data_IF_552486929409
#
_entry.id   IF_552486929409
#
_cell.length_a   1.000
_cell.length_b   1.000
_cell.length_c   1.000
_cell.angle_alpha   90.00
_cell.angle_beta   90.00
_cell.angle_gamma   90.00
#
_symmetry.space_group_name_H-M   'P 1'
#
loop_
_entity.id
_entity.type
_entity.pdbx_description
1 polymer ?
#
# COMPACT_ATOMS: atom_id res chain seq x y z
N UNK A 1 52.70 -47.93 6.83
CA UNK A 1 52.38 -48.51 7.80
C UNK A 1 51.34 -47.76 9.58
N UNK A 2 50.50 -47.86 9.68
CA UNK A 2 49.29 -49.30 9.94
C UNK A 2 48.05 -48.47 9.69
N UNK A 3 47.18 -49.22 8.90
CA UNK A 3 46.04 -50.20 9.12
C UNK A 3 45.01 -49.82 10.17
N UNK A 4 43.27 -49.55 9.48
CA UNK A 4 42.40 -50.58 9.97
C UNK A 4 41.87 -50.60 11.05
N UNK A 5 40.55 -50.41 11.01
CA UNK A 5 39.09 -51.02 11.66
C UNK A 5 38.03 -49.80 11.55
N UNK A 6 37.34 -49.87 10.76
CA UNK A 6 36.10 -50.81 10.16
C UNK A 6 35.33 -51.42 11.67
N UNK A 7 34.09 -50.86 11.70
CA UNK A 7 33.07 -51.35 12.31
C UNK A 7 31.73 -50.57 12.10
N UNK A 8 31.10 -51.07 10.85
CA UNK A 8 29.69 -51.97 10.76
C UNK A 8 29.09 -52.02 11.76
N UNK A 9 27.66 -51.07 11.80
CA UNK A 9 26.66 -51.53 12.40
C UNK A 9 25.58 -51.34 11.22
N UNK A 10 24.82 -52.33 11.25
CA UNK A 10 24.09 -52.82 10.46
C UNK A 10 23.09 -52.27 11.46
N UNK A 11 21.21 -51.52 11.23
CA UNK A 11 20.46 -51.30 11.85
C UNK A 11 19.30 -51.71 10.62
N UNK A 12 18.41 -52.27 11.02
CA UNK A 12 17.60 -52.98 10.78
C UNK A 12 16.40 -52.78 9.45
N UNK A 13 16.31 -53.35 8.62
CA UNK A 13 14.75 -52.79 7.58
C UNK A 13 13.55 -53.69 8.33
N UNK A 14 13.10 -52.93 8.90
CA UNK A 14 11.24 -52.59 9.64
C UNK A 14 10.73 -52.61 8.44
N UNK A 15 10.35 -54.07 7.22
CA UNK A 15 9.10 -53.84 6.41
C UNK A 15 8.29 -53.46 6.89
N UNK A 16 7.66 -52.14 6.88
CA UNK A 16 6.51 -51.55 7.14
C UNK A 16 5.66 -52.04 6.17
N UNK A 17 4.81 -52.96 5.66
CA UNK A 17 3.71 -53.35 5.04
C UNK A 17 2.45 -52.50 5.21
N UNK A 18 2.50 -51.11 4.50
CA UNK A 18 1.53 -50.18 4.48
C UNK A 18 0.60 -50.62 3.76
N UNK A 19 -0.68 -51.01 4.15
CA UNK A 19 -1.35 -51.80 3.22
C UNK A 19 -2.15 -50.40 2.63
N UNK A 20 -2.11 -49.81 1.25
CA UNK A 20 -2.71 -48.89 0.29
C UNK A 20 -4.44 -49.42 0.27
N UNK A 21 -4.84 -49.16 0.77
CA UNK A 21 -6.46 -49.37 0.39
C UNK A 21 -6.83 -47.99 -0.23
N UNK A 22 -6.57 -48.62 -1.37
CA UNK A 22 -7.52 -48.21 -2.90
C UNK A 22 -9.12 -47.88 -2.71
N UNK A 23 -9.36 -46.75 -1.76
CA UNK A 23 -10.95 -46.38 -1.67
C UNK A 23 -10.80 -45.30 -3.17
N UNK A 24 -11.43 -46.30 -4.05
CA UNK A 24 -11.96 -45.72 -5.33
C UNK A 24 -13.16 -45.08 -5.35
N UNK A 25 -13.26 -43.76 -4.27
CA UNK A 25 -14.02 -43.22 -4.07
C UNK A 25 -14.93 -42.38 -5.42
N UNK A 26 -16.33 -42.90 -6.18
CA UNK A 26 -16.47 -42.41 -8.02
C UNK A 26 -16.64 -41.03 -7.04
N UNK A 27 -15.79 -40.00 -8.25
CA UNK A 27 -15.97 -38.66 -8.31
C UNK A 27 -17.17 -38.23 -9.24
N UNK A 28 -18.97 -38.29 -8.16
CA UNK A 28 -19.71 -37.63 -8.39
C UNK A 28 -19.34 -36.23 -9.88
N UNK A 29 -20.18 -36.33 -10.98
CA UNK A 29 -20.00 -35.04 -11.68
C UNK A 29 -19.72 -34.00 -10.75
N UNK A 30 -19.07 -32.97 -11.41
CA UNK A 30 -18.50 -31.99 -10.76
C UNK A 30 -19.45 -30.70 -10.76
N UNK A 31 -20.20 -30.40 -9.36
CA UNK A 31 -21.57 -29.27 -9.96
C UNK A 31 -20.84 -28.06 -10.76
N UNK A 32 -21.40 -27.94 -11.55
CA UNK A 32 -20.66 -26.40 -12.52
C UNK A 32 -20.98 -25.36 -11.30
N UNK A 33 -20.15 -24.65 -11.19
CA UNK A 33 -19.94 -23.83 -10.13
C UNK A 33 -20.60 -22.36 -10.90
N UNK A 34 -22.01 -21.87 -10.73
CA UNK A 34 -22.49 -21.01 -11.54
C UNK A 34 -21.44 -19.69 -11.56
N UNK A 35 -21.51 -19.87 -13.52
CA UNK A 35 -20.76 -18.16 -13.81
C UNK A 35 -21.19 -17.31 -13.07
N UNK A 36 -20.46 -16.83 -11.67
CA UNK A 36 -21.31 -15.10 -11.67
C UNK A 36 -20.77 -14.35 -12.40
N UNK A 37 -21.57 -13.14 -12.65
CA UNK A 37 -21.63 -11.77 -13.12
C UNK A 37 -20.99 -11.23 -12.62
N UNK A 38 -19.67 -10.12 -13.31
CA UNK A 38 -18.87 -9.41 -13.42
C UNK A 38 -19.74 -7.96 -12.46
N UNK A 39 -21.11 -8.02 -12.10
CA UNK A 39 -21.95 -7.17 -11.38
C UNK A 39 -21.81 -7.32 -10.14
N UNK A 40 -21.05 -8.47 -9.29
CA UNK A 40 -21.39 -8.49 -7.78
C UNK A 40 -19.62 -8.15 -7.22
N UNK A 41 -18.89 -7.68 -7.96
CA UNK A 41 -17.68 -7.16 -7.60
C UNK A 41 -17.41 -6.06 -7.42
N UNK A 42 -16.51 -5.21 -6.22
CA UNK A 42 -15.95 -4.21 -6.23
C UNK A 42 -14.66 -3.75 -6.86
N UNK A 43 -14.35 -2.97 -7.36
CA UNK A 43 -12.46 -2.72 -7.25
C UNK A 43 -12.03 -2.30 -6.31
N UNK A 44 -11.01 -3.24 -5.78
CA UNK A 44 -10.42 -2.78 -4.76
C UNK A 44 -10.01 -1.24 -4.55
N UNK A 45 -9.36 -0.93 -5.27
CA UNK A 45 -9.30 1.00 -5.28
C UNK A 45 -10.62 1.63 -5.11
N UNK A 46 -12.22 1.14 -5.24
CA UNK A 46 -13.36 1.68 -4.28
C UNK A 46 -13.24 1.55 -3.12
N UNK A 47 -12.96 -0.07 -2.87
CA UNK A 47 -13.07 -0.35 -1.46
C UNK A 47 -12.44 0.00 -1.02
N UNK A 48 -10.94 0.70 -0.70
CA UNK A 48 -10.44 1.53 0.22
C UNK A 48 -10.57 2.98 0.02
N UNK A 49 -11.24 3.39 -1.00
CA UNK A 49 -11.76 4.99 -0.87
C UNK A 49 -12.84 4.99 -0.11
N UNK A 50 -13.73 4.04 0.27
CA UNK A 50 -14.95 4.46 0.93
C UNK A 50 -14.72 3.64 2.49
N UNK A 51 -14.35 2.26 2.88
CA UNK A 51 -13.69 1.70 3.96
C UNK A 51 -12.25 1.95 4.27
N UNK A 52 -12.10 1.57 5.85
CA UNK A 52 -10.93 1.40 6.40
C UNK A 52 -10.78 0.06 6.25
N UNK A 53 -10.16 -0.52 6.31
CA UNK A 53 -9.90 -2.03 6.33
C UNK A 53 -9.09 -2.32 7.74
N UNK A 54 -9.72 -3.32 8.49
CA UNK A 54 -8.62 -4.09 9.77
C UNK A 54 -7.40 -4.37 9.64
N UNK A 55 -6.76 -5.04 10.42
CA UNK A 55 -5.47 -5.28 9.70
C UNK A 55 -6.10 -7.09 9.88
N UNK A 56 -6.67 -7.81 10.02
CA UNK A 56 -6.98 -8.81 9.54
C UNK A 56 -7.83 -9.15 8.48
N UNK A 57 -8.25 -7.70 7.78
CA UNK A 57 -8.88 -7.87 6.18
C UNK A 57 -7.83 -7.36 5.35
N UNK A 58 -7.09 -6.74 5.75
CA UNK A 58 -5.84 -6.35 5.08
C UNK A 58 -5.04 -7.67 4.84
N UNK A 59 -4.57 -8.39 6.23
CA UNK A 59 -4.09 -9.78 5.56
C UNK A 59 -4.91 -11.00 4.35
N UNK A 60 -6.24 -10.91 4.82
CA UNK A 60 -6.63 -11.70 4.15
C UNK A 60 -6.80 -11.57 2.76
N UNK A 61 -6.94 -10.05 2.33
CA UNK A 61 -6.83 -9.99 1.16
C UNK A 61 -5.48 -10.01 0.68
N UNK A 62 -4.54 -9.72 1.25
CA UNK A 62 -3.19 -9.95 0.47
C UNK A 62 -2.97 -11.07 -0.07
N UNK A 63 -3.03 -12.14 1.51
CA UNK A 63 -3.53 -13.59 1.13
C UNK A 63 -3.93 -14.49 -0.44
N UNK A 64 -5.30 -13.60 -0.23
CA UNK A 64 -5.79 -13.72 -1.74
C UNK A 64 -5.45 -13.68 -2.80
N UNK A 65 -4.47 -12.28 -3.25
CA UNK A 65 -4.23 -12.12 -3.99
C UNK A 65 -2.97 -12.89 -4.09
N UNK A 66 -1.92 -13.21 -3.67
CA UNK A 66 -0.70 -14.17 -3.82
C UNK A 66 -1.12 -15.22 -4.56
N UNK A 67 -2.24 -16.18 -3.47
CA UNK A 67 -2.93 -17.12 -4.27
C UNK A 67 -3.42 -16.52 -5.46
N UNK A 68 -3.95 -16.18 -5.80
CA UNK A 68 -4.53 -15.97 -7.23
C UNK A 68 -3.30 -15.66 -8.55
N UNK A 69 -2.15 -15.31 -7.97
CA UNK A 69 -0.91 -14.87 -8.93
C UNK A 69 -0.27 -15.88 -8.89
N UNK A 70 -0.42 -17.12 -7.43
CA UNK A 70 0.39 -18.30 -8.13
C UNK A 70 -0.10 -19.28 -9.03
N UNK A 71 -2.22 -19.07 -8.48
CA UNK A 71 -2.20 -19.87 -9.83
C UNK A 71 -2.43 -19.33 -11.23
N UNK A 72 -2.20 -18.27 -11.64
CA UNK A 72 -1.70 -17.92 -13.10
C UNK A 72 -0.39 -17.84 -13.84
N UNK A 73 -0.68 -18.80 -15.19
CA UNK A 73 0.80 -18.62 -15.53
C UNK A 73 0.19 -18.36 -16.75
N UNK A 74 1.32 -17.40 -17.97
CA UNK A 74 1.82 -15.92 -17.09
C UNK A 74 1.37 -15.82 -16.06
N UNK A 75 1.73 -15.54 -15.24
CA UNK A 75 1.12 -14.12 -13.91
C UNK A 75 0.84 -12.66 -14.68
N UNK A 76 -0.14 -12.55 -14.99
CA UNK A 76 -0.53 -10.77 -15.40
C UNK A 76 0.04 -9.81 -14.67
N UNK A 77 0.84 -8.49 -14.76
CA UNK A 77 1.10 -7.18 -13.93
C UNK A 77 -0.09 -7.35 -13.02
N UNK A 78 0.46 -7.08 -11.61
CA UNK A 78 -0.52 -6.72 -10.40
C UNK A 78 -0.69 -5.36 -10.63
N UNK A 79 -1.80 -5.20 -11.05
CA UNK A 79 -2.15 -3.56 -10.63
C UNK A 79 -3.45 -4.02 -9.72
N UNK A 80 -3.33 -2.37 -8.87
CA UNK A 80 -4.89 -2.26 -8.03
C UNK A 80 -6.21 -1.96 -8.68
N UNK A 81 -6.02 -2.17 -9.44
CA UNK A 81 -7.29 -1.78 -10.83
C UNK A 81 -7.46 -2.56 -10.99
N UNK A 82 -6.88 -3.88 -11.28
CA UNK A 82 -7.24 -5.23 -11.55
C UNK A 82 -8.00 -6.20 -10.80
N UNK A 83 -7.48 -5.97 -9.60
CA UNK A 83 -8.26 -6.66 -8.30
C UNK A 83 -9.57 -6.03 -8.25
N UNK A 84 -10.08 -6.93 -7.87
CA UNK A 84 -11.54 -6.80 -7.11
C UNK A 84 -12.01 -8.30 -6.32
N UNK A 85 -12.71 -7.56 -5.28
CA UNK A 85 -13.11 -7.86 -3.99
C UNK A 85 -15.25 -8.43 -4.09
N UNK A 86 -14.82 -9.51 -4.33
CA UNK A 86 -16.32 -10.19 -4.04
C UNK A 86 -16.91 -10.08 -2.62
N UNK A 87 -18.70 -10.58 -2.86
CA UNK A 87 -19.59 -10.75 -1.56
C UNK A 87 -18.95 -11.76 -0.79
N UNK A 88 -18.12 -12.62 -1.55
CA UNK A 88 -17.42 -13.72 -0.73
C UNK A 88 -16.78 -13.32 0.18
N UNK A 89 -16.51 -11.91 0.15
CA UNK A 89 -14.45 -10.95 0.74
C UNK A 89 -14.01 -11.41 0.31
N UNK A 90 -13.60 -12.34 -0.87
CA UNK A 90 -12.72 -12.55 -1.30
C UNK A 90 -11.46 -11.73 -2.80
N UNK A 91 -10.40 -11.97 -2.58
CA UNK A 91 -9.89 -10.74 -3.84
C UNK A 91 -9.43 -11.70 -4.75
N UNK A 92 -9.67 -10.96 -5.98
CA UNK A 92 -9.37 -11.64 -7.28
C UNK A 92 -8.73 -11.09 -8.10
N UNK A 93 -8.07 -11.40 -9.08
CA UNK A 93 -7.17 -10.94 -10.16
C UNK A 93 -7.97 -11.21 -11.33
N UNK A 94 -8.58 -9.76 -12.13
CA UNK A 94 -9.12 -10.02 -13.36
C UNK A 94 -8.18 -9.80 -14.46
N UNK A 95 -8.60 -10.34 -15.74
CA UNK A 95 -7.68 -10.77 -16.83
C UNK A 95 -7.72 -9.35 -17.60
N UNK A 96 -6.91 -8.13 -17.46
CA UNK A 96 -6.71 -6.91 -18.31
C UNK A 96 -6.49 -7.47 -19.81
N UNK A 97 -7.76 -6.76 -20.82
CA UNK A 97 -7.72 -7.52 -22.27
C UNK A 97 -6.68 -6.36 -22.53
N UNK A 98 -5.68 -7.28 -23.15
CA UNK A 98 -4.89 -6.73 -24.16
C UNK A 98 -3.64 -6.13 -23.90
N UNK A 99 -2.83 -6.66 -22.90
CA UNK A 99 -1.49 -6.26 -22.14
C UNK A 99 -0.15 -7.39 -22.20
N UNK A 100 0.63 -7.72 -23.22
CA UNK A 100 1.40 -8.60 -23.28
C UNK A 100 2.25 -8.95 -21.78
N UNK A 101 2.56 -10.15 -21.09
CA UNK A 101 3.17 -10.30 -20.28
C UNK A 101 4.20 -9.57 -20.31
N UNK A 102 5.21 -8.84 -19.53
CA UNK A 102 6.37 -8.51 -19.22
C UNK A 102 6.95 -9.60 -18.51
N UNK A 103 8.37 -9.81 -18.88
CA UNK A 103 9.48 -10.87 -18.05
C UNK A 103 9.75 -9.96 -16.85
N UNK A 104 9.38 -9.20 -16.18
CA UNK A 104 10.15 -8.48 -15.10
C UNK A 104 9.27 -7.74 -14.15
N UNK A 105 9.44 -7.76 -12.64
CA UNK A 105 8.98 -7.57 -11.80
C UNK A 105 7.86 -7.24 -11.34
N UNK A 106 6.86 -8.19 -11.26
CA UNK A 106 6.11 -9.02 -10.39
C UNK A 106 5.79 -8.62 -9.15
N UNK A 107 6.97 -8.92 -8.48
CA UNK A 107 7.31 -8.52 -6.92
C UNK A 107 7.27 -6.97 -6.82
N UNK A 108 7.78 -6.54 -6.73
CA UNK A 108 7.57 -4.47 -6.83
C UNK A 108 5.93 -3.71 -6.95
N UNK A 109 5.46 -4.46 -8.21
CA UNK A 109 4.08 -4.22 -7.89
C UNK A 109 3.16 -5.26 -6.90
N UNK A 110 3.68 -6.29 -6.23
CA UNK A 110 3.23 -6.94 -5.69
C UNK A 110 3.60 -5.79 -3.91
N UNK A 111 5.15 -5.38 -3.83
CA UNK A 111 5.05 -4.51 -2.86
C UNK A 111 4.35 -3.43 -2.67
N UNK A 112 4.12 -2.44 -3.72
CA UNK A 112 3.56 -1.33 -3.73
C UNK A 112 1.89 -2.12 -3.50
N UNK A 113 1.01 -2.77 -3.83
CA UNK A 113 -0.27 -3.38 -3.16
C UNK A 113 -0.47 -3.79 -1.61
N UNK A 114 0.72 -4.35 -1.41
CA UNK A 114 1.10 -4.49 -0.10
C UNK A 114 1.35 -3.32 0.92
N UNK A 115 1.52 -2.31 0.13
CA UNK A 115 1.98 -0.89 0.79
C UNK A 115 0.19 -0.35 1.05
N UNK A 116 -0.12 -0.34 0.08
CA UNK A 116 -1.08 0.04 -0.08
C UNK A 116 -2.78 -0.45 0.83
N UNK A 117 -2.50 -1.82 1.23
CA UNK A 117 -3.13 -2.24 2.02
C UNK A 117 -3.20 -2.20 3.09
N UNK A 118 -1.66 -1.73 3.91
CA UNK A 118 -1.02 -1.42 4.86
C UNK A 118 -1.37 0.10 5.22
N UNK A 119 -1.32 1.29 4.32
CA UNK A 119 -1.75 2.97 4.67
C UNK A 119 -3.40 2.58 4.65
N UNK A 120 -4.26 1.93 4.01
CA UNK A 120 -5.52 2.04 4.45
C UNK A 120 -5.90 0.85 5.66
N UNK A 121 -4.98 0.44 6.22
CA UNK A 121 -5.32 0.29 8.17
C UNK A 121 -5.37 1.12 9.24
N UNK A 122 -5.41 1.27 9.81
CA UNK A 122 -6.00 2.60 11.14
C UNK A 122 -4.09 2.56 12.08
N UNK A 123 -3.60 1.09 11.81
CA UNK A 123 -2.67 0.62 12.58
C UNK A 123 -1.54 -0.24 11.62
N UNK A 124 -0.38 0.23 11.99
CA UNK A 124 0.78 -0.97 11.35
C UNK A 124 0.42 -2.32 11.16
N UNK A 125 0.67 -2.70 9.89
CA UNK A 125 0.13 -4.24 10.15
C UNK A 125 1.66 -5.03 9.95
N UNK A 126 2.41 -5.35 10.69
CA UNK A 126 3.76 -5.89 11.01
C UNK A 126 3.83 -6.82 9.43
N UNK A 127 2.64 -7.93 9.57
CA UNK A 127 2.47 -8.90 8.44
C UNK A 127 2.59 -8.46 6.96
N UNK A 128 2.41 -7.52 6.65
CA UNK A 128 2.31 -6.65 5.55
C UNK A 128 3.72 -6.08 4.85
N UNK A 129 4.14 -4.99 6.29
CA UNK A 129 5.35 -4.68 6.13
C UNK A 129 6.26 -5.58 5.82
N UNK A 130 6.39 -6.61 6.51
CA UNK A 130 7.60 -7.75 6.03
C UNK A 130 7.13 -8.13 4.71
N UNK A 131 6.13 -8.64 4.06
CA UNK A 131 5.81 -8.92 3.27
C UNK A 131 6.32 -7.91 2.35
N UNK A 132 5.62 -7.08 2.19
CA UNK A 132 6.67 -5.73 1.48
C UNK A 132 8.20 -5.62 0.94
N UNK A 133 8.78 -5.52 2.18
CA UNK A 133 9.77 -5.38 2.37
C UNK A 133 10.66 -7.14 1.47
N UNK A 134 9.41 -7.98 1.60
CA UNK A 134 10.39 -9.15 1.37
C UNK A 134 10.44 -9.56 -0.69
N UNK A 135 8.91 -8.74 -0.60
CA UNK A 135 8.93 -8.71 -1.93
C UNK A 135 10.02 -7.67 -2.74
N UNK A 136 10.26 -6.65 -1.76
CA UNK A 136 11.31 -5.41 -2.14
C UNK A 136 12.56 -5.71 -2.27
N UNK A 137 12.81 -7.05 -1.87
CA UNK A 137 14.50 -7.75 -1.60
C UNK A 137 15.00 -8.18 -3.21
N UNK A 138 16.30 -7.99 -3.42
CA UNK A 138 16.86 -8.44 -4.50
C UNK A 138 16.58 -10.02 -4.81
N UNK A 139 16.77 -10.74 -3.36
CA UNK A 139 16.67 -11.95 -3.74
C UNK A 139 15.03 -12.17 -3.82
N UNK A 140 14.11 -11.39 -3.30
CA UNK A 140 12.93 -11.69 -3.35
C UNK A 140 12.02 -12.79 -4.27
N UNK A 141 11.28 -13.51 -3.22
CA UNK A 141 9.94 -14.45 -3.63
C UNK A 141 9.27 -14.70 -3.38
N UNK A 142 8.42 -14.78 -4.39
CA UNK A 142 6.70 -14.61 -4.35
C UNK A 142 6.08 -15.64 -3.17
N UNK A 143 7.09 -16.93 -3.30
CA UNK A 143 6.87 -18.22 -2.06
C UNK A 143 6.90 -17.38 -0.62
N UNK A 144 7.70 -16.87 -0.62
CA UNK A 144 8.00 -16.27 0.83
C UNK A 144 7.35 -15.43 0.86
N UNK A 145 6.87 -14.37 -0.13
CA UNK A 145 5.60 -13.67 0.37
C UNK A 145 4.98 -14.03 0.70
N UNK A 146 4.37 -15.29 0.29
CA UNK A 146 3.08 -15.89 -0.02
C UNK A 146 2.85 -16.90 1.86
N UNK A 147 4.29 -17.41 1.90
CA UNK A 147 4.10 -18.04 2.87
C UNK A 147 4.16 -17.16 4.50
N UNK A 148 4.78 -15.42 4.64
CA UNK A 148 4.35 -14.90 5.54
C UNK A 148 2.99 -14.36 5.21
N UNK A 149 2.30 -14.07 4.59
CA UNK A 149 0.44 -13.65 4.49
C UNK A 149 -0.29 -14.82 5.07
N UNK A 150 0.59 -16.53 4.49
CA UNK A 150 -0.41 -17.39 5.12
C UNK A 150 -0.34 -17.56 6.41
N UNK A 151 0.75 -17.14 7.02
CA UNK A 151 0.95 -17.70 8.19
C UNK A 151 -0.17 -16.59 9.10
N UNK A 152 0.32 -15.19 8.86
CA UNK A 152 -0.58 -14.37 9.46
C UNK A 152 -2.50 -14.54 9.08
N UNK A 153 -2.86 -15.13 8.49
CA UNK A 153 -4.10 -15.09 7.63
C UNK A 153 -4.42 -16.47 8.86
N UNK A 154 -3.88 -17.23 8.86
CA UNK A 154 -4.11 -18.43 9.64
C UNK A 154 -5.42 -18.10 10.90
N UNK A 155 -4.67 -16.86 11.53
CA UNK A 155 -5.20 -16.53 12.94
C UNK A 155 -6.86 -16.06 13.14
N UNK A 156 -7.45 -15.23 11.96
CA UNK A 156 -8.43 -14.99 11.55
C UNK A 156 -9.28 -14.60 10.03
N UNK A 157 -8.47 -15.07 9.41
CA UNK A 157 -8.98 -14.89 7.65
C UNK A 157 -10.30 -15.20 7.01
N UNK A 158 -10.66 -16.12 7.68
CA UNK A 158 -11.94 -16.94 7.02
C UNK A 158 -13.07 -15.79 8.00
N UNK A 159 -12.89 -15.34 9.53
CA UNK A 159 -14.07 -14.43 9.70
C UNK A 159 -13.74 -12.76 9.18
N UNK A 160 -12.49 -12.69 8.77
CA UNK A 160 -11.84 -11.55 8.13
C UNK A 160 -12.66 -11.48 6.76
N UNK A 161 -12.27 -12.33 5.95
CA UNK A 161 -13.61 -12.51 4.40
C UNK A 161 -14.84 -12.48 4.59
N UNK A 162 -15.61 -13.17 5.60
CA UNK A 162 -17.09 -12.75 6.07
C UNK A 162 -17.27 -11.45 6.29
N UNK A 163 -16.73 -10.85 6.91
CA UNK A 163 -16.75 -9.15 7.06
C UNK A 163 -16.71 -8.33 5.69
N UNK A 164 -15.14 -8.69 5.09
CA UNK A 164 -15.12 -8.19 4.07
C UNK A 164 -16.17 -8.31 3.00
N UNK A 165 -17.05 -9.43 2.80
CA UNK A 165 -18.37 -9.67 2.21
C UNK A 165 -19.31 -8.79 2.08
N UNK A 166 -19.75 -8.58 3.94
CA UNK A 166 -20.71 -7.76 4.17
C UNK A 166 -20.38 -6.54 3.97
N UNK A 167 -19.77 -6.14 4.15
CA UNK A 167 -18.70 -4.80 3.61
C UNK A 167 -19.24 -4.18 2.36
N UNK A 168 -18.89 -5.32 1.47
CA UNK A 168 -18.89 -5.38 -0.33
C UNK A 168 -19.89 -5.33 -0.79
N UNK A 169 -20.79 -6.22 0.29
CA UNK A 169 -22.82 -6.37 -0.06
C UNK A 169 -23.17 -4.71 -0.15
N UNK A 170 -22.80 -4.19 1.14
CA UNK A 170 -23.54 -3.11 1.41
C UNK A 170 -23.07 -1.64 0.39
N UNK A 171 -21.68 -2.36 -0.05
CA UNK A 171 -20.98 -1.07 -0.78
C UNK A 171 -21.74 -0.59 -2.29
N UNK A 172 -21.59 -2.20 -2.55
CA UNK A 172 -22.36 -2.58 -3.90
C UNK A 172 -23.78 -1.71 -4.30
N UNK A 173 -24.65 -1.60 -3.45
CA UNK A 173 -25.52 -1.19 -3.52
C UNK A 173 -27.17 -2.62 -3.70
N UNK A 174 -26.98 -3.22 -2.61
CA UNK A 174 -28.04 -4.24 -2.82
C UNK A 174 -28.92 -3.66 -1.30
N UNK A 175 -29.32 -2.56 -1.81
CA UNK A 175 -30.44 -1.61 -1.00
C UNK A 175 -31.54 -2.44 -1.59
N UNK A 176 -31.98 -3.06 -2.30
CA UNK A 176 -33.07 -4.22 -2.31
C UNK A 176 -33.36 -4.66 -1.22
N UNK A 177 -34.28 -4.07 -0.70
CA UNK A 177 -35.33 -5.10 0.00
C UNK A 177 -35.67 -6.31 -0.29
N UNK A 178 -34.75 -7.22 0.48
CA UNK A 178 -35.66 -8.46 0.43
C UNK A 178 -35.49 -8.29 1.81
N UNK A 179 -36.58 -7.54 2.23
CA UNK A 179 -37.85 -7.86 3.15
C UNK A 179 -38.14 -9.12 3.41
N UNK A 180 -37.15 -10.61 3.67
CA UNK A 180 -37.74 -11.35 4.30
C UNK A 180 -38.76 -11.45 5.17
N UNK A 181 -39.48 -11.24 5.53
CA UNK A 181 -40.54 -11.40 6.42
C UNK A 181 -39.88 -12.45 6.67
N UNK A 182 -39.12 -12.25 8.16
CA UNK A 182 -38.95 -13.79 9.04
C UNK A 182 -39.83 -14.72 9.32
N UNK A 183 -40.33 -15.85 8.28
CA UNK A 183 -40.97 -16.82 8.43
C UNK A 183 -41.41 -17.40 9.62
N UNK A 184 -42.75 -16.93 10.66
CA UNK A 184 -42.54 -16.97 12.04
C UNK A 184 -42.33 -18.52 12.52
N UNK A 185 -41.04 -18.40 13.19
CA UNK A 185 -40.64 -19.47 13.55
C UNK A 185 -41.38 -19.99 15.25
N UNK A 186 -42.19 -20.50 14.77
CA UNK A 186 -43.46 -21.02 16.02
C UNK A 186 -42.54 -21.29 17.10
N UNK A 187 -42.38 -20.60 18.26
CA UNK A 187 -41.55 -20.71 19.50
C UNK A 187 -41.91 -21.82 20.47
N UNK A 188 -41.15 -23.05 19.93
CA UNK A 188 -41.53 -23.89 21.08
C UNK A 188 -41.15 -23.36 22.49
N UNK A 189 -41.83 -23.92 23.48
CA UNK A 189 -41.72 -23.62 25.03
C UNK A 189 -41.01 -24.15 25.42
N UNK A 190 -40.01 -23.28 26.04
CA UNK A 190 -38.37 -23.46 26.86
C UNK A 190 -39.04 -23.89 28.04
N UNK A 191 -38.32 -24.82 28.31
CA UNK A 191 -38.61 -25.68 29.46
C UNK A 191 -37.88 -24.45 30.67
N UNK A 192 -38.35 -23.94 31.62
CA UNK A 192 -37.47 -23.32 32.77
C UNK A 192 -36.73 -24.11 33.30
N UNK A 193 -35.24 -23.68 33.11
CA UNK A 193 -33.83 -24.50 34.12
C UNK A 193 -34.72 -23.62 35.59
N UNK A 194 -34.22 -24.28 36.34
CA UNK A 194 -34.01 -23.51 37.96
C UNK A 194 -32.80 -22.62 37.96
N UNK A 195 -32.48 -21.92 39.02
CA UNK A 195 -31.81 -20.94 39.11
C UNK A 195 -30.57 -21.44 39.77
N UNK A 196 -29.19 -21.16 39.40
CA UNK A 196 -27.93 -21.69 40.18
C UNK A 196 -27.47 -20.27 40.69
N UNK A 197 -27.36 -20.78 42.37
CA UNK A 197 -27.08 -19.69 43.19
C UNK A 197 -25.48 -19.46 42.50
N UNK A 198 -24.83 -18.04 42.34
CA UNK A 198 -23.21 -18.13 42.39
C UNK A 198 -23.16 -17.34 43.41
N UNK A 199 -22.13 -18.20 44.71
CA UNK A 199 -21.71 -17.90 46.04
C UNK A 199 -20.50 -18.98 45.58
N UNK A 200 -19.09 -18.32 45.85
CA UNK A 200 -17.84 -18.47 46.02
C UNK A 200 -16.92 -19.29 45.20
N UNK A 201 -16.66 -18.35 44.03
CA UNK A 201 -15.13 -18.38 43.31
C UNK A 201 -14.76 -17.09 43.38
N UNK A 202 -14.54 -16.23 44.40
CA UNK A 202 -14.05 -14.89 44.27
C UNK A 202 -12.35 -15.16 44.85
N UNK A 203 -12.05 -16.05 45.57
CA UNK A 203 -10.67 -15.87 45.77
C UNK A 203 -9.64 -16.69 45.39
N UNK A 204 -10.18 -17.68 43.93
CA UNK A 204 -8.75 -18.86 43.89
C UNK A 204 -8.42 -18.05 42.19
N UNK A 205 -8.87 -16.64 41.39
CA UNK A 205 -8.89 -15.81 40.04
C UNK A 205 -7.52 -15.17 40.68
N UNK A 206 -7.31 -14.76 42.09
CA UNK A 206 -6.01 -13.54 41.80
C UNK A 206 -4.92 -13.86 42.29
N UNK A 207 -4.51 -14.55 42.00
CA UNK A 207 -2.97 -15.92 42.36
C UNK A 207 -2.77 -15.72 40.96
N UNK A 208 -3.81 -16.06 39.89
CA UNK A 208 -3.24 -16.35 38.16
C UNK A 208 -3.18 -15.15 37.33
N UNK A 209 -3.39 -14.18 37.81
CA UNK A 209 -2.88 -13.00 36.93
C UNK A 209 -1.54 -11.98 37.02
N UNK A 210 -1.18 -12.21 38.32
CA UNK A 210 -0.01 -11.34 38.43
C UNK A 210 1.10 -12.30 37.70
N UNK A 211 1.17 -13.09 36.99
CA UNK A 211 1.90 -13.57 36.07
C UNK A 211 1.90 -12.75 34.66
N UNK A 212 0.67 -12.72 34.17
CA UNK A 212 0.61 -11.73 33.44
C UNK A 212 0.82 -10.30 33.07
N UNK A 213 0.83 -9.56 34.29
CA UNK A 213 1.43 -8.13 34.48
C UNK A 213 2.56 -8.44 34.21
N UNK A 214 3.25 -9.24 34.84
CA UNK A 214 4.95 -8.98 34.87
C UNK A 214 5.51 -9.25 33.60
N UNK A 215 4.16 -10.41 32.87
CA UNK A 215 4.91 -10.55 31.33
C UNK A 215 4.76 -8.92 30.58
N UNK A 216 3.47 -8.76 30.50
CA UNK A 216 3.53 -7.27 30.03
C UNK A 216 4.49 -6.24 30.58
N UNK A 217 4.70 -6.08 31.87
CA UNK A 217 5.77 -4.95 32.30
C UNK A 217 7.08 -5.13 31.89
N UNK A 218 7.79 -6.74 31.62
CA UNK A 218 8.96 -6.86 30.99
C UNK A 218 8.96 -6.22 29.59
N UNK A 219 7.52 -6.84 28.90
CA UNK A 219 7.47 -6.57 27.54
C UNK A 219 7.62 -5.20 27.15
N UNK A 220 7.01 -4.17 27.92
CA UNK A 220 7.17 -2.92 28.06
C UNK A 220 8.46 -2.63 28.21
N UNK A 221 8.84 -2.82 29.37
CA UNK A 221 10.55 -2.61 29.18
C UNK A 221 11.52 -2.90 28.64
N UNK A 222 11.64 -3.58 27.39
CA UNK A 222 12.34 -4.29 26.55
C UNK A 222 12.18 -3.74 25.32
N UNK A 223 10.39 -3.41 25.15
CA UNK A 223 10.24 -2.17 24.22
C UNK A 223 10.65 -0.94 24.22
N UNK A 224 10.61 -0.27 25.67
CA UNK A 224 10.98 1.05 25.74
C UNK A 224 12.82 1.39 25.90
N UNK A 225 13.61 -0.08 26.29
CA UNK A 225 14.80 -0.14 25.93
C UNK A 225 15.26 -0.33 24.52
N UNK A 226 14.49 -1.26 23.57
CA UNK A 226 14.10 -0.93 22.28
C UNK A 226 14.36 0.41 21.81
N UNK A 227 13.22 0.87 21.93
CA UNK A 227 13.58 2.44 21.46
C UNK A 227 14.32 3.52 22.11
N UNK A 228 14.48 3.01 23.34
CA UNK A 228 15.90 4.24 23.77
C UNK A 228 16.54 3.99 22.70
N UNK A 229 17.61 2.70 22.51
CA UNK A 229 18.71 2.24 22.02
C UNK A 229 18.77 2.80 20.29
N UNK A 230 17.69 2.41 19.71
CA UNK A 230 17.58 2.55 18.26
C UNK A 230 17.22 4.00 17.93
N UNK A 231 16.81 4.49 18.83
CA UNK A 231 16.45 5.96 18.84
C UNK A 231 17.97 7.36 18.80
N UNK A 232 18.91 6.47 19.67
CA UNK A 232 19.96 7.54 19.57
C UNK A 232 20.69 6.90 18.22
N UNK A 233 21.15 5.99 17.95
CA UNK A 233 21.99 5.37 16.73
C UNK A 233 20.87 6.26 15.24
N UNK A 234 19.99 6.14 15.04
CA UNK A 234 18.91 6.81 14.01
C UNK A 234 19.65 8.14 13.72
N UNK A 235 19.78 8.81 15.14
CA UNK A 235 19.56 10.26 15.24
C UNK A 235 21.08 11.05 14.87
N UNK A 236 21.71 9.72 15.60
CA UNK A 236 23.37 10.03 14.60
C UNK A 236 23.92 9.81 13.03
N UNK A 237 22.90 8.81 12.65
CA UNK A 237 23.23 8.39 11.47
C UNK A 237 22.26 9.80 10.51
N UNK A 238 21.27 10.03 10.93
CA UNK A 238 20.53 10.96 10.30
C UNK A 238 21.62 12.35 10.38
N UNK A 239 21.94 12.76 11.46
CA UNK A 239 23.23 13.80 11.63
C UNK A 239 24.21 13.44 10.90
N UNK A 240 24.83 12.56 10.60
CA UNK A 240 25.87 12.12 9.66
C UNK A 240 25.78 11.90 8.14
N UNK A 241 24.65 11.98 7.67
CA UNK A 241 24.42 11.92 6.12
C UNK A 241 24.08 13.30 6.52
N UNK A 242 23.27 14.44 6.86
CA UNK A 242 23.20 15.48 7.08
C UNK A 242 24.17 16.33 6.88
N UNK A 243 25.43 15.73 7.88
CA UNK A 243 27.11 16.61 7.64
C UNK A 243 27.69 16.05 6.27
N UNK A 244 27.61 14.77 6.05
CA UNK A 244 28.26 14.79 4.73
C UNK A 244 27.42 14.90 3.50
N UNK A 245 26.07 15.85 3.81
CA UNK A 245 25.97 16.23 2.48
C UNK A 245 26.21 17.68 2.46
N UNK A 246 26.67 18.06 3.59
CA UNK A 246 27.61 19.57 3.50
C UNK A 246 28.48 19.77 3.31
N UNK A 247 29.65 18.74 3.79
CA UNK A 247 30.86 18.72 3.55
C UNK A 247 30.83 17.68 1.84
N UNK A 248 31.61 19.33 1.31
CA UNK A 248 32.77 19.08 0.26
C UNK A 248 31.94 18.77 -1.06
N UNK A 249 31.19 19.45 -1.40
CA UNK A 249 31.62 19.96 -2.77
C UNK A 249 32.15 20.49 -3.24
N UNK A 250 33.36 20.73 -2.99
CA UNK A 250 35.26 21.03 -3.75
C UNK A 250 34.14 21.81 -5.12
N UNK A 251 33.92 23.02 -5.04
CA UNK A 251 33.52 23.65 -6.82
C UNK A 251 34.36 23.24 -7.29
N UNK A 252 34.10 22.06 -8.22
CA UNK A 252 35.03 21.62 -9.98
C UNK A 252 34.40 23.06 -10.81
N UNK A 253 35.34 23.84 -11.34
CA UNK A 253 34.71 25.17 -12.29
C UNK A 253 33.59 24.63 -12.93
N UNK A 254 31.76 24.94 -12.35
CA UNK A 254 31.15 24.48 -12.78
C UNK A 254 31.16 25.28 -14.57
N UNK A 255 30.57 24.56 -15.55
CA UNK A 255 30.04 24.93 -16.68
C UNK A 255 28.63 26.44 -16.26
N UNK A 256 29.16 27.54 -17.12
CA UNK A 256 28.28 28.93 -17.40
C UNK A 256 27.14 28.63 -15.91
N UNK A 257 26.55 28.41 -15.30
CA UNK A 257 25.60 28.38 -14.70
C UNK A 257 24.57 29.32 -15.09
N UNK A 258 23.12 28.89 -15.94
CA UNK A 258 22.15 30.31 -15.86
C UNK A 258 21.92 30.96 -15.32
N UNK A 259 21.36 32.21 -15.64
CA UNK A 259 20.97 33.12 -14.62
C UNK A 259 19.62 32.58 -13.62
N UNK A 260 19.49 32.57 -12.13
CA UNK A 260 18.08 31.99 -11.53
C UNK A 260 17.16 32.30 -12.04
N UNK A 261 16.23 31.32 -12.32
CA UNK A 261 14.64 31.75 -12.94
C UNK A 261 13.84 32.51 -11.69
N UNK A 262 13.74 33.97 -11.33
CA UNK A 262 12.84 34.68 -10.99
C UNK A 262 10.92 33.99 -11.04
N UNK A 263 10.16 33.58 -9.64
CA UNK A 263 9.37 32.84 -9.93
C UNK A 263 8.03 34.20 -10.06
N UNK A 264 6.99 33.85 -10.86
CA UNK A 264 6.26 34.71 -11.01
C UNK A 264 5.17 35.48 -10.07
N UNK A 265 5.14 34.91 -9.47
CA UNK A 265 4.64 35.22 -8.09
C UNK A 265 5.41 34.84 -6.63
N UNK A 266 4.90 35.23 -5.51
CA UNK A 266 5.23 34.90 -4.04
C UNK A 266 5.08 33.34 -3.72
N UNK A 267 6.13 33.16 -3.13
CA UNK A 267 5.49 31.26 -2.91
C UNK A 267 4.36 30.96 -1.91
N UNK A 268 3.67 32.01 -1.14
CA UNK A 268 2.60 31.84 -0.07
C UNK A 268 1.39 32.98 -0.79
N UNK A 269 0.23 33.13 -0.82
CA UNK A 269 -0.38 34.13 -0.78
C UNK A 269 -1.61 33.71 -0.47
N UNK A 270 -2.81 34.85 0.11
CA UNK A 270 -4.04 34.32 0.90
C UNK A 270 -4.25 33.16 1.79
N UNK A 271 -4.95 32.01 1.19
CA UNK A 271 -4.72 30.74 2.25
C UNK A 271 -4.17 30.04 1.51
N UNK A 272 -3.26 30.17 0.79
CA UNK A 272 -1.74 29.33 0.16
C UNK A 272 -0.43 29.34 0.86
N UNK A 273 -0.27 28.72 1.68
CA UNK A 273 1.11 28.63 2.59
C UNK A 273 2.69 28.27 1.73
N UNK A 274 1.91 27.23 0.64
CA UNK A 274 3.13 26.86 -0.21
C UNK A 274 2.88 26.33 -1.59
N UNK A 275 3.76 26.72 -2.43
CA UNK A 275 3.47 25.33 -3.97
C UNK A 275 4.53 24.78 -3.79
N UNK A 276 4.60 23.78 -3.69
CA UNK A 276 5.76 22.74 -4.61
C UNK A 276 5.60 22.11 -5.83
N UNK A 277 6.57 21.94 -6.96
CA UNK A 277 6.50 21.36 -7.98
C UNK A 277 7.77 20.19 -8.21
N UNK A 278 7.50 19.05 -8.21
CA UNK A 278 8.56 17.94 -8.57
C UNK A 278 8.45 17.16 -9.64
N UNK A 279 9.67 17.08 -10.72
CA UNK A 279 9.38 15.89 -11.68
C UNK A 279 9.38 14.66 -11.02
N UNK A 280 8.54 13.67 -11.43
CA UNK A 280 7.99 12.28 -10.98
C UNK A 280 9.57 11.51 -11.71
N UNK A 281 9.83 11.85 -12.32
CA UNK A 281 11.53 11.21 -12.94
C UNK A 281 12.09 12.12 -14.00
N UNK A 282 13.29 11.54 -14.11
CA UNK A 282 13.64 12.87 -15.07
C UNK A 282 13.10 12.74 -16.57
N UNK A 283 13.13 14.37 -16.71
CA UNK A 283 12.20 14.84 -18.06
C UNK A 283 13.74 15.69 -18.60
N UNK A 284 12.90 15.26 -20.15
CA UNK A 284 14.01 15.64 -21.59
C UNK A 284 12.96 16.85 -22.04
N UNK A 285 13.55 17.80 -22.58
CA UNK A 285 12.87 18.79 -23.85
C UNK A 285 12.14 17.82 -24.66
N UNK A 286 11.23 18.45 -25.23
CA UNK A 286 10.30 17.69 -26.66
C UNK A 286 9.70 16.52 -26.19
N UNK A 287 9.54 16.16 -25.14
CA UNK A 287 8.63 14.97 -24.32
C UNK A 287 8.18 15.41 -22.99
N UNK A 288 6.80 14.38 -23.30
CA UNK A 288 6.26 14.29 -22.08
C UNK A 288 6.70 14.50 -20.64
N UNK A 289 6.70 14.93 -20.18
CA UNK A 289 6.44 15.17 -18.73
C UNK A 289 5.64 15.09 -17.47
N UNK A 290 6.04 14.20 -16.48
CA UNK A 290 4.93 13.81 -15.51
C UNK A 290 5.71 15.17 -14.24
N UNK A 291 4.79 15.84 -13.63
CA UNK A 291 5.05 16.39 -12.75
C UNK A 291 4.28 16.11 -11.89
N UNK A 292 4.48 16.36 -10.28
CA UNK A 292 3.85 16.43 -8.97
C UNK A 292 3.74 17.54 -8.77
N UNK A 293 2.67 18.73 -8.23
CA UNK A 293 2.27 19.69 -7.82
C UNK A 293 1.74 18.74 -6.14
N UNK A 294 2.59 20.11 -5.25
CA UNK A 294 2.06 19.91 -3.89
C UNK A 294 1.67 21.23 -3.87
N UNK A 295 0.31 21.38 -2.85
CA UNK A 295 -0.35 23.03 -2.57
C UNK A 295 -0.27 22.32 -1.35
N UNK A 296 -0.02 23.55 -0.30
CA UNK A 296 0.23 23.33 0.97
C UNK A 296 -0.85 24.79 1.50
N UNK A 297 -1.85 24.52 2.01
CA UNK A 297 -3.01 25.11 2.14
C UNK A 297 -3.40 25.80 3.95
N UNK A 298 -3.81 26.77 4.41
CA UNK A 298 -4.45 27.02 5.43
C UNK A 298 -6.01 26.29 5.68
N UNK A 299 -5.71 25.23 6.74
CA UNK A 299 -7.18 24.17 7.25
C UNK A 299 -8.15 25.34 7.35
N UNK A 300 -9.56 25.24 6.11
CA UNK A 300 -10.71 25.82 6.35
C UNK A 300 -11.87 24.72 6.81
N UNK A 301 -13.11 25.67 7.77
CA UNK A 301 -14.16 25.03 7.81
C UNK A 301 -14.68 24.29 6.82
N UNK A 302 -14.60 25.17 5.74
CA UNK A 302 -15.59 24.69 4.40
C UNK A 302 -14.44 23.90 3.29
N UNK A 303 -14.62 22.93 2.21
CA UNK A 303 -14.07 22.77 1.59
C UNK A 303 -13.36 23.82 0.32
N UNK A 304 -11.75 23.58 -0.06
CA UNK A 304 -11.53 24.74 -1.19
C UNK A 304 -11.58 24.25 -2.08
N UNK A 305 -11.49 24.64 -3.07
CA UNK A 305 -11.26 24.37 -4.70
C UNK A 305 -10.19 24.91 -5.25
N UNK A 306 -9.04 24.78 -5.36
CA UNK A 306 -7.56 25.42 -5.77
C UNK A 306 -7.37 24.62 -7.74
N UNK A 307 -7.41 25.93 -7.97
CA UNK A 307 -6.88 25.57 -9.12
C UNK A 307 -5.71 25.90 -9.08
N UNK A 308 -4.71 25.57 -10.61
CA UNK A 308 -3.51 25.90 -11.17
C UNK A 308 -3.04 25.45 -12.56
N UNK A 309 -1.56 26.16 -13.07
CA UNK A 309 -1.63 25.99 -14.39
C UNK A 309 -0.06 25.85 -14.13
N UNK A 310 0.93 25.42 -15.24
CA UNK A 310 1.94 25.26 -15.49
C UNK A 310 2.65 26.45 -16.14
N UNK A 311 3.84 26.84 -16.09
CA UNK A 311 4.44 27.84 -17.20
C UNK A 311 6.28 27.53 -17.53
N UNK A 312 5.99 26.80 -18.50
CA UNK A 312 7.33 26.60 -18.76
C UNK A 312 7.80 27.76 -19.44
N UNK A 313 9.58 27.97 -18.57
CA UNK A 313 9.90 29.18 -19.79
C UNK A 313 11.36 28.26 -20.40
N UNK A 314 11.64 28.98 -21.55
CA UNK A 314 12.55 28.95 -22.21
C UNK A 314 14.02 29.44 -21.43
N UNK A 315 14.66 29.48 -20.94
CA UNK A 315 16.02 29.77 -20.61
C UNK A 315 16.09 30.83 -21.50
N UNK A 316 16.66 30.25 -22.45
CA UNK A 316 17.90 31.09 -23.43
C UNK A 316 17.27 32.19 -24.02
N UNK A 317 16.06 31.83 -24.39
CA UNK A 317 15.24 32.94 -24.98
C UNK A 317 14.48 34.42 -24.31
N UNK A 318 13.58 33.60 -22.98
CA UNK A 318 13.20 34.16 -22.00
C UNK A 318 11.51 34.05 -22.44
N UNK A 319 11.06 32.84 -23.80
CA UNK A 319 10.00 32.87 -24.04
C UNK A 319 8.92 32.19 -22.41
N UNK A 320 7.77 32.43 -22.29
CA UNK A 320 6.77 31.56 -21.60
C UNK A 320 5.96 31.16 -22.14
N UNK A 321 5.63 29.89 -21.96
CA UNK A 321 4.71 29.20 -22.77
C UNK A 321 3.56 28.62 -21.45
N UNK A 322 2.34 28.54 -21.72
CA UNK A 322 1.52 28.11 -20.56
C UNK A 322 1.06 27.00 -20.77
N UNK A 323 1.22 25.96 -20.14
CA UNK A 323 0.76 24.45 -20.04
C UNK A 323 -0.71 23.97 -19.29
N UNK A 324 -1.13 23.17 -19.59
CA UNK A 324 -2.91 23.20 -18.93
C UNK A 324 -1.84 22.63 -17.52
N UNK A 325 -2.86 23.05 -16.29
CA UNK A 325 -2.51 22.34 -14.66
C UNK A 325 -3.98 21.65 -14.66
N UNK A 326 -4.29 21.53 -13.22
CA UNK A 326 -5.46 21.07 -12.76
C UNK A 326 -6.06 22.03 -11.78
N UNK A 327 -7.49 21.37 -11.36
CA UNK A 327 -7.95 22.17 -10.06
C UNK A 327 -8.81 20.92 -9.30
N UNK A 328 -8.61 20.75 -8.24
CA UNK A 328 -8.90 19.86 -7.34
C UNK A 328 -9.41 20.31 -5.97
N UNK A 329 -10.11 19.70 -4.85
CA UNK A 329 -10.65 20.85 -3.68
C UNK A 329 -10.16 19.57 -2.56
N UNK A 330 -9.80 20.65 -1.66
CA UNK A 330 -9.01 20.17 -0.14
C UNK A 330 -10.22 19.99 0.76
N UNK A 331 -10.59 18.64 0.95
CA UNK A 331 -11.75 18.81 2.31
C UNK A 331 -11.80 19.86 3.12
N UNK A 332 -12.45 20.22 3.68
CA UNK A 332 -12.71 20.89 5.05
C UNK A 332 -11.45 19.70 6.06
N UNK A 333 -11.26 21.06 6.95
CA UNK A 333 -9.62 20.81 7.52
C UNK A 333 -8.29 20.36 6.68
N UNK A 334 -8.48 19.87 5.61
CA UNK A 334 -7.47 19.62 5.20
C UNK A 334 -5.83 20.71 4.73
N UNK A 335 -5.18 20.27 5.04
CA UNK A 335 -4.39 21.36 4.66
C UNK A 335 -2.91 21.30 3.43
N UNK A 336 -3.29 20.04 2.75
CA UNK A 336 -3.04 19.69 1.41
C UNK A 336 -3.49 19.50 0.21
N UNK A 337 -2.83 19.76 -0.66
CA UNK A 337 -3.39 18.99 -2.25
C UNK A 337 -2.30 18.26 -3.04
N UNK A 338 -2.30 16.83 -3.37
CA UNK A 338 -1.50 16.36 -4.16
C UNK A 338 -2.22 15.81 -5.33
N UNK A 339 -1.40 16.73 -6.40
CA UNK A 339 -1.39 16.20 -8.09
C UNK A 339 -0.45 15.63 -8.83
N UNK A 340 -0.84 15.03 -10.04
CA UNK A 340 0.03 14.40 -10.88
C UNK A 340 0.08 14.95 -12.06
N UNK A 341 0.31 15.76 -13.05
CA UNK A 341 0.53 15.86 -14.05
C UNK A 341 1.10 16.14 -15.15
N UNK A 342 0.87 15.91 -16.51
CA UNK A 342 1.67 15.27 -17.55
C UNK A 342 1.89 16.58 -18.40
N UNK A 343 2.93 17.32 -19.11
CA UNK A 343 3.11 18.23 -19.55
C UNK A 343 4.04 18.00 -20.86
N UNK A 344 3.91 18.23 -22.15
CA UNK A 344 4.62 17.88 -23.13
C UNK A 344 5.33 19.43 -23.23
N UNK A 345 6.40 19.03 -22.87
CA UNK A 345 7.81 20.26 -22.81
C UNK A 345 8.21 20.57 -24.53
N UNK A 346 7.70 21.78 -25.06
CA UNK A 346 8.75 22.10 -26.06
C UNK A 346 10.40 21.83 -26.47
N UNK A 347 11.01 21.84 -27.82
CA UNK A 347 12.09 21.31 -28.35
C UNK A 347 12.80 22.87 -27.47
N UNK A 348 13.64 23.28 -26.80
CA UNK A 348 14.54 23.61 -26.19
C UNK A 348 15.71 23.20 -25.26
N UNK A 349 17.48 23.72 -24.92
CA UNK A 349 17.85 23.37 -24.33
C UNK A 349 18.44 23.24 -23.00
N UNK A 350 17.57 24.53 -22.16
CA UNK A 350 17.38 25.01 -21.13
C UNK A 350 15.73 25.23 -20.79
N UNK A 351 14.69 24.19 -20.34
CA UNK A 351 13.68 24.68 -19.77
C UNK A 351 13.85 25.16 -18.16
N UNK A 352 13.05 26.14 -17.86
CA UNK A 352 12.43 26.31 -15.97
C UNK A 352 10.77 25.96 -16.17
N UNK A 353 10.06 24.73 -15.23
CA UNK A 353 8.80 24.95 -15.27
C UNK A 353 8.28 25.40 -13.69
N UNK A 354 7.45 25.80 -13.60
CA UNK A 354 6.72 26.79 -12.57
C UNK A 354 5.50 26.18 -12.33
N UNK A 355 4.95 25.96 -11.37
CA UNK A 355 3.87 25.91 -10.96
C UNK A 355 3.11 27.13 -10.44
N UNK A 356 1.70 27.51 -10.84
CA UNK A 356 1.08 28.72 -10.31
C UNK A 356 -0.16 28.32 -9.99
N UNK A 357 -0.90 28.65 -8.50
CA UNK A 357 -1.96 28.78 -8.46
C UNK A 357 -2.84 29.54 -9.11
N UNK A 358 -3.96 29.93 -9.53
CA UNK A 358 -4.75 30.83 -10.12
C UNK A 358 -5.92 31.22 -9.06
N UNK A 359 -6.19 30.10 -8.38
CA UNK A 359 -7.42 30.29 -7.58
C UNK A 359 -6.99 29.79 -6.15
N UNK A 360 -7.89 29.90 -4.87
CA UNK A 360 -8.41 31.34 -4.55
C UNK A 360 -7.31 32.32 -4.25
N UNK A 361 -5.65 32.38 -4.56
CA UNK A 361 -4.82 33.50 -4.44
C UNK A 361 -3.20 32.63 -5.40
N UNK A 362 -2.78 33.47 -5.79
CA UNK A 362 -1.95 33.29 -6.86
C UNK A 362 -0.61 33.35 -6.27
N UNK A 363 0.22 32.11 -5.89
CA UNK A 363 1.13 32.00 -5.55
C UNK A 363 1.88 30.57 -6.15
N UNK A 364 3.60 31.08 -6.22
CA UNK A 364 4.22 30.04 -7.64
C UNK A 364 5.07 29.38 -6.64
N UNK A 365 5.22 27.93 -7.38
CA UNK A 365 6.57 27.47 -7.27
C UNK A 365 8.40 27.70 -7.14
N UNK A 366 8.62 27.09 -6.55
CA UNK A 366 10.03 27.26 -6.95
C UNK A 366 10.36 26.73 -8.78
N UNK A 367 10.84 27.27 -9.55
CA UNK A 367 11.35 26.43 -10.94
C UNK A 367 11.97 25.30 -10.98
N UNK A 368 11.33 24.14 -11.38
CA UNK A 368 12.40 22.79 -11.90
C UNK A 368 12.81 23.58 -13.22
N UNK A 369 14.44 23.06 -13.56
CA UNK A 369 15.28 22.87 -14.56
C UNK A 369 14.68 22.09 -15.46
N UNK A 370 14.50 21.66 -16.40
CA UNK A 370 14.90 20.85 -17.82
C UNK A 370 15.46 21.07 -19.25
N UNK A 371 17.02 20.21 -19.18
CA UNK A 371 16.82 18.94 -18.17
C UNK A 371 17.81 20.04 -17.05
N UNK A 372 18.71 19.08 -15.72
CA UNK A 372 18.60 20.14 -14.28
C UNK A 372 20.28 20.67 -15.34
N UNK A 373 20.59 20.21 -15.93
CA UNK A 373 22.04 20.94 -16.44
C UNK A 373 21.95 21.29 -17.77
N UNK A 374 20.42 21.88 -18.16
CA UNK A 374 20.45 22.43 -19.07
C UNK A 374 21.54 23.96 -19.40
N UNK A 375 21.92 24.10 -20.69
CA UNK A 375 22.98 25.47 -21.17
C UNK A 375 22.17 25.74 -22.87
N UNK A 376 22.17 27.07 -22.74
CA UNK A 376 22.11 27.86 -23.99
C UNK A 376 23.44 27.60 -25.11
N UNK A 377 22.99 27.03 -25.89
CA UNK A 377 24.18 27.22 -27.16
C UNK A 377 24.58 28.64 -27.80
N UNK A 378 25.74 29.03 -27.55
CA UNK A 378 26.25 30.30 -27.59
C UNK A 378 25.55 30.90 -29.03
#
# INVERSE_FOLDING_TARGET
MTRSRAERRASPLHRAHARTRRAGGARGPATAVPLRTPADELPLTRLLSIARLTPAQAVALGADLLAAFETRNPAPPLHPEAVRVGRDGRARLLDAPGRPATDGTDLEATAAVLDQLGVATARPVPALERAAAAARSPDGRLAVVAAILREADATGGAQARAELGRAVAVIAGDGSGATHAPAARTSAPRRRRPPRTPRTVARAAVARSWKWVLSVVVLVAVVGVEIAFLRDDISRDITAVLEAGRAEVMATDSPTALPPVVPPAPAAAGTIDAVDLRAVQPCAPGTECAFRVQVRVQPQAHPQTITWSLRVLDRCTGEVVAAPGGTATVPAHGDRLDAVVTVALPEASALAVTAVTDRPSTAASGAVPVPENGACTA
#
